data_IF_760400321249
#
_entry.id   IF_760400321249
#
_cell.length_a   1.000
_cell.length_b   1.000
_cell.length_c   1.000
_cell.angle_alpha   90.00
_cell.angle_beta   90.00
_cell.angle_gamma   90.00
#
_symmetry.space_group_name_H-M   'P 1'
#
loop_
_entity.id
_entity.type
_entity.pdbx_description
1 polymer ?
#
# COMPACT_ATOMS: atom_id res chain seq x y z
N UNK A 1 -40.86 9.62 77.83
CA UNK A 1 -40.03 10.77 77.69
C UNK A 1 -39.50 10.55 76.62
N UNK A 2 -39.94 11.45 76.00
CA UNK A 2 -39.71 12.51 75.27
C UNK A 2 -38.58 12.35 74.54
N UNK A 3 -38.63 12.39 73.20
CA UNK A 3 -39.15 13.35 71.81
C UNK A 3 -38.12 14.12 71.01
N UNK A 4 -38.04 14.53 69.82
CA UNK A 4 -37.38 15.42 69.24
C UNK A 4 -37.15 14.69 67.75
N UNK A 5 -38.40 15.25 66.80
CA UNK A 5 -38.21 15.62 65.58
C UNK A 5 -37.13 16.21 65.42
N UNK A 6 -36.36 16.20 64.48
CA UNK A 6 -35.44 17.62 63.39
C UNK A 6 -35.84 17.67 62.22
N UNK A 7 -37.07 18.16 61.81
CA UNK A 7 -37.50 17.99 60.17
C UNK A 7 -36.02 19.25 59.73
N UNK A 8 -35.16 18.75 58.81
CA UNK A 8 -34.58 19.50 57.97
C UNK A 8 -35.19 19.62 56.34
N UNK A 9 -36.38 20.20 55.98
CA UNK A 9 -36.81 20.52 54.52
C UNK A 9 -35.81 21.46 54.00
N UNK A 10 -34.60 21.25 52.81
CA UNK A 10 -34.04 21.95 52.39
C UNK A 10 -34.55 22.39 50.97
N UNK A 11 -34.85 23.77 50.42
CA UNK A 11 -35.76 23.61 49.22
C UNK A 11 -34.57 23.79 48.23
N UNK A 12 -32.91 23.58 48.33
CA UNK A 12 -32.50 23.80 47.71
C UNK A 12 -32.00 22.67 46.41
N UNK A 13 -32.57 21.71 46.25
CA UNK A 13 -31.74 20.29 45.85
C UNK A 13 -32.46 20.41 44.49
N UNK A 14 -33.97 20.87 44.05
CA UNK A 14 -34.61 20.58 43.00
C UNK A 14 -34.37 21.72 41.94
N UNK A 15 -33.43 23.06 42.07
CA UNK A 15 -33.67 24.32 41.43
C UNK A 15 -32.02 23.49 40.33
N UNK A 16 -31.33 22.85 40.82
CA UNK A 16 -29.99 22.25 39.58
C UNK A 16 -30.61 21.63 38.51
N UNK A 17 -31.69 20.80 38.40
CA UNK A 17 -32.03 20.06 37.51
C UNK A 17 -32.88 21.01 36.28
N UNK A 18 -33.89 22.00 36.65
CA UNK A 18 -34.48 22.65 35.66
C UNK A 18 -33.90 23.50 34.96
N UNK A 19 -32.68 23.74 34.98
CA UNK A 19 -31.67 25.14 34.30
C UNK A 19 -31.05 23.98 33.31
N UNK A 20 -30.61 22.97 33.23
CA UNK A 20 -29.87 22.23 32.46
C UNK A 20 -30.51 21.90 31.06
N UNK A 21 -31.71 21.75 30.47
CA UNK A 21 -32.22 21.85 29.48
C UNK A 21 -32.49 22.49 28.34
N UNK A 22 -33.06 24.04 28.93
CA UNK A 22 -33.44 24.97 28.04
C UNK A 22 -32.32 25.61 27.63
N UNK A 23 -30.59 25.97 28.21
CA UNK A 23 -29.83 26.34 27.65
C UNK A 23 -28.91 25.72 26.98
N UNK A 24 -28.91 24.23 26.62
CA UNK A 24 -28.65 23.63 25.23
C UNK A 24 -28.92 24.77 24.01
N UNK A 25 -27.50 25.63 23.60
CA UNK A 25 -27.55 26.69 22.51
C UNK A 25 -28.39 25.27 21.29
N UNK A 26 -29.10 25.51 20.90
CA UNK A 26 -29.35 24.43 19.60
C UNK A 26 -29.27 25.40 18.43
N UNK A 27 -26.97 25.26 18.69
CA UNK A 27 -26.56 24.69 17.62
C UNK A 27 -26.78 23.31 16.85
N UNK A 28 -27.30 23.25 15.50
CA UNK A 28 -26.99 22.31 14.98
C UNK A 28 -26.04 22.03 14.46
N UNK A 29 -25.02 21.57 14.99
CA UNK A 29 -23.55 21.32 14.61
C UNK A 29 -23.67 20.50 13.44
N UNK A 30 -23.22 21.40 12.86
CA UNK A 30 -23.21 20.97 10.91
C UNK A 30 -21.78 19.98 11.17
N UNK A 31 -21.91 18.42 11.40
CA UNK A 31 -21.64 17.26 11.35
C UNK A 31 -20.52 17.58 9.51
N UNK A 32 -19.76 18.37 9.88
CA UNK A 32 -18.92 18.53 8.62
C UNK A 32 -18.80 16.68 8.69
N UNK A 33 -18.85 15.72 7.20
CA UNK A 33 -19.07 15.02 7.22
C UNK A 33 -17.69 14.60 6.67
N UNK A 34 -16.66 13.84 8.02
CA UNK A 34 -15.36 13.50 8.16
C UNK A 34 -15.23 12.70 6.61
N UNK A 35 -15.03 12.80 5.69
CA UNK A 35 -14.96 11.96 4.49
C UNK A 35 -13.34 10.96 5.12
N UNK A 36 -13.77 9.98 5.64
CA UNK A 36 -13.11 8.59 5.40
C UNK A 36 -11.86 9.10 4.31
N UNK A 37 -10.49 8.50 4.90
CA UNK A 37 -9.79 9.04 3.53
C UNK A 37 -9.94 7.80 3.31
N UNK A 38 -9.95 7.39 1.51
CA UNK A 38 -9.37 6.75 0.78
C UNK A 38 -8.33 5.62 0.78
N UNK A 39 -8.42 4.52 1.12
CA UNK A 39 -7.51 3.65 1.32
C UNK A 39 -7.06 2.55 0.77
N UNK A 40 -6.09 3.06 -0.26
CA UNK A 40 -5.63 2.14 -1.32
C UNK A 40 -4.38 0.95 -0.84
N UNK A 41 -3.94 0.28 -1.32
CA UNK A 41 -2.74 -0.87 -1.51
C UNK A 41 -2.25 -0.95 -2.95
N UNK A 42 -0.80 -0.60 -2.67
CA UNK A 42 0.04 -0.73 -3.24
C UNK A 42 0.77 -1.69 -3.73
N UNK A 43 0.38 -3.07 -4.19
CA UNK A 43 1.62 -4.30 -4.28
C UNK A 43 2.74 -3.99 -5.15
N UNK A 44 4.09 -4.30 -4.82
CA UNK A 44 5.61 -4.50 -5.39
C UNK A 44 6.04 -5.74 -5.76
N UNK A 45 5.85 -5.98 -7.05
CA UNK A 45 5.87 -7.06 -7.16
C UNK A 45 6.85 -7.21 -8.33
N UNK A 46 7.57 -8.21 -8.89
CA UNK A 46 8.53 -8.56 -9.73
C UNK A 46 9.84 -9.50 -9.00
N UNK A 47 10.90 -10.07 -10.39
CA UNK A 47 12.00 -10.57 -9.75
C UNK A 47 13.33 -9.90 -8.62
N UNK A 48 13.86 -11.17 -8.05
CA UNK A 48 14.47 -10.38 -7.31
C UNK A 48 15.76 -9.38 -7.54
N UNK A 49 15.96 -8.52 -6.92
CA UNK A 49 17.08 -7.31 -7.18
C UNK A 49 16.29 -6.43 -8.33
N UNK A 50 14.86 -6.49 -8.25
CA UNK A 50 14.73 -5.49 -9.21
C UNK A 50 14.31 -3.64 -8.15
N UNK A 51 14.92 -3.98 -7.19
CA UNK A 51 14.71 -2.74 -6.20
C UNK A 51 13.42 -2.37 -5.40
N UNK A 52 12.54 -3.40 -5.36
CA UNK A 52 11.14 -3.10 -4.59
C UNK A 52 11.80 -2.80 -3.15
N UNK A 53 12.22 -3.54 -2.16
CA UNK A 53 12.48 -2.93 -1.07
C UNK A 53 12.94 -1.33 -0.98
N UNK A 54 13.83 -1.26 -2.09
CA UNK A 54 14.22 -0.01 -1.55
C UNK A 54 13.31 1.05 -2.36
N UNK A 55 12.61 0.58 -3.23
CA UNK A 55 11.21 1.81 -3.22
C UNK A 55 10.40 1.46 -2.64
N UNK A 56 9.73 0.73 -1.92
CA UNK A 56 9.23 1.38 -0.74
C UNK A 56 9.76 1.53 0.35
N UNK A 57 11.29 1.69 0.66
CA UNK A 57 11.78 2.84 1.85
C UNK A 57 11.89 4.00 1.44
N UNK A 58 11.98 3.91 -0.38
CA UNK A 58 11.89 5.66 -0.72
C UNK A 58 10.48 6.38 -0.86
N UNK A 59 9.86 5.24 -0.85
CA UNK A 59 7.80 6.08 -0.93
C UNK A 59 7.83 6.12 0.57
N UNK A 60 7.61 5.34 1.15
CA UNK A 60 7.22 5.72 2.66
C UNK A 60 7.00 6.50 3.54
N UNK A 61 6.18 6.87 3.91
CA UNK A 61 6.15 8.35 4.68
C UNK A 61 6.65 7.61 6.36
N UNK A 62 6.49 6.40 6.81
CA UNK A 62 6.86 6.34 8.05
C UNK A 62 7.88 4.93 7.68
N UNK A 63 8.62 4.93 8.61
CA UNK A 63 9.54 3.92 8.76
C UNK A 63 9.42 2.44 8.52
N UNK A 64 10.16 2.26 7.47
CA UNK A 64 9.21 0.52 6.57
C UNK A 64 9.21 -0.65 7.85
N UNK A 65 8.84 -1.43 8.53
CA UNK A 65 8.38 -2.58 9.25
C UNK A 65 9.51 -3.85 8.48
N UNK A 66 10.78 -3.95 8.43
CA UNK A 66 10.95 -4.84 8.40
C UNK A 66 10.65 -6.16 9.21
N UNK A 67 9.52 -6.99 8.28
CA UNK A 67 8.91 -8.16 9.56
C UNK A 67 10.06 -9.21 9.31
N UNK A 68 11.18 -9.65 9.66
CA UNK A 68 12.12 -10.31 9.82
C UNK A 68 11.63 -11.13 11.02
N UNK A 69 10.26 -12.03 10.81
CA UNK A 69 10.11 -13.26 11.82
C UNK A 69 11.10 -14.67 11.58
N UNK A 70 11.47 -14.94 12.70
CA UNK A 70 12.35 -15.87 13.32
C UNK A 70 11.20 -16.75 12.77
N UNK A 71 11.66 -17.86 11.98
CA UNK A 71 10.99 -19.47 11.81
C UNK A 71 11.16 -20.12 13.18
N UNK A 72 10.35 -19.67 14.11
CA UNK A 72 10.11 -21.16 14.90
C UNK A 72 9.75 -22.23 14.50
N UNK A 73 10.84 -22.98 14.87
CA UNK A 73 10.93 -24.78 14.54
C UNK A 73 9.72 -25.53 14.64
N UNK A 74 9.40 -25.97 13.62
CA UNK A 74 8.06 -26.24 13.49
C UNK A 74 7.82 -27.13 11.69
N UNK A 75 8.32 -26.95 10.85
CA UNK A 75 8.16 -27.81 9.76
C UNK A 75 9.85 -27.96 9.08
N UNK A 76 10.16 -28.89 9.35
CA UNK A 76 10.91 -29.73 9.11
C UNK A 76 10.60 -30.17 7.71
N UNK A 77 10.64 -30.04 6.56
CA UNK A 77 10.90 -30.75 5.37
C UNK A 77 11.14 -29.45 4.27
N UNK A 78 12.21 -29.84 4.39
CA UNK A 78 13.20 -29.39 2.37
C UNK A 78 14.35 -28.96 2.94
N UNK A 79 15.17 -29.96 3.01
CA UNK A 79 16.50 -30.50 3.11
C UNK A 79 17.08 -29.10 2.41
N UNK A 80 18.33 -28.30 3.26
CA UNK A 80 19.83 -27.91 2.91
C UNK A 80 20.29 -27.36 4.32
N UNK A 81 20.84 -27.65 4.66
CA UNK A 81 21.69 -27.89 6.04
C UNK A 81 22.34 -26.44 6.09
N UNK A 82 22.14 -25.44 6.48
CA UNK A 82 22.89 -24.22 7.12
C UNK A 82 22.19 -22.82 6.74
N UNK A 83 21.07 -22.49 6.91
CA UNK A 83 20.18 -21.72 7.18
C UNK A 83 19.45 -21.59 7.87
N UNK A 84 19.55 -21.23 8.93
CA UNK A 84 18.68 -21.12 10.62
C UNK A 84 17.43 -19.87 10.55
N UNK A 85 17.15 -18.80 9.30
CA UNK A 85 16.20 -18.00 9.26
C UNK A 85 15.48 -18.16 7.39
N UNK A 86 14.88 -18.46 7.40
CA UNK A 86 13.88 -18.12 6.24
C UNK A 86 12.95 -16.72 6.82
N UNK A 87 13.78 -15.94 6.06
CA UNK A 87 12.96 -14.61 6.09
C UNK A 87 12.06 -14.00 5.44
N UNK A 88 10.96 -14.27 6.14
CA UNK A 88 9.27 -14.07 5.47
C UNK A 88 9.29 -11.86 5.31
N UNK A 89 10.12 -11.52 4.54
CA UNK A 89 10.63 -10.45 4.88
C UNK A 89 9.58 -9.53 3.71
N UNK A 90 8.55 -9.50 4.35
CA UNK A 90 7.33 -8.62 3.34
C UNK A 90 7.71 -7.07 3.96
N UNK A 91 8.38 -6.40 3.09
CA UNK A 91 8.22 -4.95 3.43
C UNK A 91 6.78 -4.22 2.95
N UNK A 92 6.97 -3.88 4.31
CA UNK A 92 5.21 -2.78 4.68
C UNK A 92 5.90 -1.31 4.66
N UNK A 93 5.20 -0.79 4.02
CA UNK A 93 5.56 1.13 4.55
C UNK A 93 3.78 1.53 4.33
N UNK A 94 3.51 2.90 4.22
CA UNK A 94 2.91 4.19 4.44
C UNK A 94 3.00 4.98 3.45
N UNK A 95 2.21 5.51 2.39
CA UNK A 95 2.40 6.72 1.94
C UNK A 95 1.04 7.43 1.93
N UNK A 96 1.18 8.69 1.80
CA UNK A 96 -0.34 9.63 1.70
C UNK A 96 0.23 10.96 0.83
N UNK A 97 -0.17 10.87 -0.56
CA UNK A 97 -0.20 11.55 -1.86
C UNK A 97 -1.17 12.51 -1.50
N UNK A 98 -2.30 12.30 -0.41
CA UNK A 98 -3.04 13.65 -0.44
C UNK A 98 -3.78 13.48 0.81
N UNK A 99 -4.53 14.56 1.69
CA UNK A 99 -4.76 14.20 2.75
C UNK A 99 -6.11 13.46 2.71
N UNK A 100 -6.77 13.24 1.93
CA UNK A 100 -7.90 12.15 1.43
C UNK A 100 -7.74 10.96 1.02
N UNK A 101 -5.84 10.61 0.61
CA UNK A 101 -5.76 9.25 0.41
C UNK A 101 -5.04 8.88 0.99
N UNK A 102 -4.62 7.21 1.46
CA UNK A 102 -3.58 6.77 2.50
C UNK A 102 -3.43 5.38 1.36
N UNK A 103 -2.25 5.33 1.18
CA UNK A 103 -1.48 3.93 0.56
C UNK A 103 -0.79 2.88 1.38
N UNK A 104 -1.01 1.76 1.33
CA UNK A 104 -0.34 0.96 2.18
C UNK A 104 0.13 0.54 1.25
N UNK A 105 2.05 0.49 1.10
CA UNK A 105 2.98 -0.27 0.46
C UNK A 105 3.20 -1.77 0.73
N UNK A 106 3.00 -2.95 0.18
CA UNK A 106 3.58 -4.28 0.05
C UNK A 106 4.12 -4.15 -0.66
N UNK A 107 5.71 -4.47 -0.24
CA UNK A 107 6.56 -5.63 -1.14
C UNK A 107 6.55 -6.84 -0.82
N UNK A 108 6.23 -7.58 -1.60
CA UNK A 108 6.89 -9.45 -1.65
C UNK A 108 8.05 -10.02 -2.08
N UNK A 109 8.73 -10.55 -1.05
CA UNK A 109 9.86 -10.99 -1.31
C UNK A 109 9.50 -12.71 -2.09
N UNK A 110 10.32 -12.02 -3.47
CA UNK A 110 10.14 -13.59 -4.51
C UNK A 110 9.37 -14.18 -5.32
N UNK A 111 9.47 -15.58 -6.03
CA UNK A 111 8.03 -15.51 -6.85
C UNK A 111 7.16 -16.35 -6.53
N UNK A 112 7.41 -17.65 -5.20
CA UNK A 112 6.96 -18.68 -4.76
C UNK A 112 5.45 -17.94 -3.55
N UNK A 113 5.76 -16.61 -3.54
CA UNK A 113 4.80 -16.34 -2.18
C UNK A 113 3.54 -15.48 -2.80
N UNK A 114 3.23 -15.17 -4.07
CA UNK A 114 2.75 -14.14 -4.70
C UNK A 114 1.22 -14.94 -4.97
N UNK A 115 1.29 -15.82 -4.84
CA UNK A 115 0.18 -16.81 -5.02
C UNK A 115 -0.40 -16.55 -3.24
N UNK A 116 0.22 -16.80 -2.33
CA UNK A 116 -0.90 -16.45 -1.18
C UNK A 116 -1.30 -15.13 -1.32
N UNK A 117 -0.77 -13.94 -1.70
CA UNK A 117 -0.80 -12.76 -1.73
C UNK A 117 -2.29 -12.40 -2.65
N UNK A 118 -2.41 -13.09 -3.69
CA UNK A 118 -3.83 -12.97 -4.93
C UNK A 118 -4.61 -12.97 -4.01
N UNK A 119 -4.78 -13.95 -3.15
CA UNK A 119 -6.22 -13.98 -2.02
C UNK A 119 -6.56 -13.23 -0.90
N UNK A 120 -5.44 -12.22 -0.58
CA UNK A 120 -5.49 -11.02 -0.05
C UNK A 120 -5.96 -9.69 -0.73
N UNK A 121 -5.56 -9.66 -2.20
CA UNK A 121 -5.48 -8.39 -3.01
C UNK A 121 -6.75 -8.40 -4.34
N UNK A 122 -7.60 -9.47 -3.47
CA UNK A 122 -9.25 -9.64 -5.09
C UNK A 122 -9.57 -7.95 -4.37
N UNK A 123 -9.69 -7.35 -3.44
CA UNK A 123 -10.30 -6.23 -3.53
C UNK A 123 -10.22 -5.26 -4.44
N UNK A 124 -11.53 -4.30 -4.50
CA UNK A 124 -11.61 -3.11 -6.01
C UNK A 124 -10.43 -2.21 -5.47
N UNK A 125 -9.40 -1.86 -4.32
CA UNK A 125 -8.79 -0.85 -3.40
C UNK A 125 -7.31 -1.11 -4.18
N UNK A 126 -7.05 -2.63 -4.49
CA UNK A 126 -5.50 -3.11 -4.26
C UNK A 126 -4.80 -2.47 -6.60
N UNK A 127 -3.97 -2.23 -6.28
CA UNK A 127 -3.23 -2.15 -7.78
C UNK A 127 -1.46 -2.62 -7.80
N UNK A 128 -0.93 -2.87 -8.74
CA UNK A 128 0.30 -3.81 -9.01
C UNK A 128 0.67 -2.79 -9.98
N UNK A 129 2.24 -2.56 -8.90
CA UNK A 129 3.45 -2.16 -9.39
C UNK A 129 4.54 -2.95 -9.81
N UNK A 130 4.58 -3.80 -11.18
CA UNK A 130 5.73 -4.61 -11.50
C UNK A 130 7.18 -4.08 -11.68
N UNK A 131 8.51 -4.53 -10.95
CA UNK A 131 9.26 -3.68 -11.03
C UNK A 131 9.84 -4.82 -11.86
N UNK A 132 10.54 -4.35 -13.00
CA UNK A 132 11.65 -4.73 -13.87
C UNK A 132 13.19 -4.73 -14.31
N UNK A 133 13.40 -5.26 -14.58
CA UNK A 133 15.25 -4.75 -14.84
C UNK A 133 15.64 -4.26 -16.34
N UNK A 134 16.02 -3.28 -16.86
CA UNK A 134 16.57 -3.06 -18.50
C UNK A 134 17.68 -3.94 -18.29
N UNK A 135 18.31 -4.24 -17.27
CA UNK A 135 19.81 -4.58 -17.35
C UNK A 135 19.68 -6.30 -17.61
N UNK A 136 18.64 -6.40 -17.34
CA UNK A 136 18.06 -8.58 -17.68
C UNK A 136 18.76 -9.39 -18.76
N UNK A 137 19.16 -10.32 -18.30
CA UNK A 137 19.09 -10.97 -19.67
C UNK A 137 18.23 -10.84 -20.87
N UNK A 138 17.06 -10.98 -20.81
CA UNK A 138 15.76 -10.98 -21.53
C UNK A 138 14.88 -9.98 -20.15
N UNK A 139 14.33 -8.90 -20.90
CA UNK A 139 13.38 -7.99 -20.09
C UNK A 139 12.01 -9.13 -20.33
N UNK A 140 11.91 -9.25 -21.65
CA UNK A 140 10.63 -9.91 -22.07
C UNK A 140 10.27 -11.16 -21.76
N UNK A 141 11.35 -11.88 -21.29
CA UNK A 141 11.15 -13.30 -20.75
C UNK A 141 10.64 -12.99 -19.11
N UNK A 142 11.39 -12.32 -18.59
CA UNK A 142 11.13 -11.54 -16.82
C UNK A 142 9.41 -10.63 -16.92
N UNK A 143 9.19 -10.37 -18.23
CA UNK A 143 7.64 -10.45 -18.52
C UNK A 143 6.59 -11.32 -18.56
N UNK A 144 7.07 -11.95 -19.19
CA UNK A 144 6.46 -13.30 -19.54
C UNK A 144 6.48 -14.30 -18.14
N UNK A 145 7.12 -14.09 -17.76
CA UNK A 145 7.18 -15.33 -15.91
C UNK A 145 6.49 -14.60 -15.29
N UNK A 146 6.21 -13.08 -15.10
CA UNK A 146 5.50 -12.39 -14.28
C UNK A 146 3.77 -11.87 -14.24
N UNK A 147 3.44 -11.52 -15.85
CA UNK A 147 2.36 -11.55 -15.96
C UNK A 147 1.15 -12.06 -16.53
N UNK A 148 1.44 -13.49 -16.37
CA UNK A 148 0.41 -14.58 -16.49
C UNK A 148 -0.14 -14.59 -14.68
N UNK A 149 0.60 -13.84 -13.81
CA UNK A 149 0.75 -14.59 -12.16
C UNK A 149 -0.68 -13.16 -12.08
N UNK A 150 -0.55 -12.14 -13.27
CA UNK A 150 -1.82 -11.02 -12.87
C UNK A 150 -3.06 -11.40 -13.37
N UNK A 151 -3.34 -12.23 -13.97
CA UNK A 151 -4.51 -12.75 -14.52
C UNK A 151 -5.65 -12.46 -14.18
N UNK A 152 -6.13 -11.24 -14.92
CA UNK A 152 -7.87 -10.74 -14.52
C UNK A 152 -7.63 -9.51 -13.74
N UNK A 153 -6.55 -9.31 -13.13
CA UNK A 153 -6.01 -7.89 -13.03
C UNK A 153 -4.85 -6.68 -13.43
N UNK A 154 -5.11 -7.34 -15.04
CA UNK A 154 -3.71 -6.36 -15.70
C UNK A 154 -3.64 -4.54 -15.78
N UNK A 155 -5.29 -4.25 -15.51
CA UNK A 155 -5.97 -3.17 -15.82
C UNK A 155 -5.58 -2.46 -14.71
N UNK A 156 -4.74 -3.57 -13.52
CA UNK A 156 -4.85 -2.49 -12.34
C UNK A 156 -3.33 -2.44 -12.37
N UNK A 157 -2.30 -2.78 -13.54
CA UNK A 157 -0.73 -3.39 -13.16
C UNK A 157 0.05 -1.79 -14.03
N UNK A 158 1.02 -1.59 -13.45
CA UNK A 158 1.47 -0.66 -14.39
C UNK A 158 3.30 -1.42 -13.94
N UNK A 159 4.11 -0.72 -14.75
CA UNK A 159 5.56 -1.44 -14.83
C UNK A 159 6.50 -0.31 -14.93
N UNK A 160 7.06 -0.65 -13.38
CA UNK A 160 8.11 0.17 -13.18
C UNK A 160 9.75 -0.82 -13.81
N UNK A 161 10.22 0.35 -14.28
CA UNK A 161 11.71 -0.12 -15.12
C UNK A 161 12.83 0.46 -14.67
N UNK A 162 13.67 -0.71 -13.34
CA UNK A 162 14.99 0.25 -12.89
C UNK A 162 15.85 0.00 -13.85
N UNK A 163 17.09 0.47 -13.63
CA UNK A 163 18.10 0.92 -14.51
C UNK A 163 18.24 1.27 -16.06
N UNK A 164 17.11 1.99 -16.01
CA UNK A 164 16.45 2.30 -17.02
C UNK A 164 16.56 4.10 -17.33
N UNK A 165 17.12 4.44 -18.18
CA UNK A 165 16.59 6.50 -18.67
C UNK A 165 15.41 6.14 -19.20
N UNK A 166 14.87 7.85 -19.01
CA UNK A 166 13.65 8.09 -19.12
C UNK A 166 13.74 8.27 -21.02
N UNK A 167 15.49 8.25 -21.73
CA UNK A 167 15.59 8.63 -23.20
C UNK A 167 15.71 6.70 -23.76
N UNK A 168 16.06 5.83 -22.99
CA UNK A 168 16.17 4.84 -23.38
C UNK A 168 14.31 3.84 -22.71
N UNK A 169 13.52 4.36 -22.33
CA UNK A 169 12.33 3.34 -22.01
C UNK A 169 11.70 3.21 -23.41
N UNK A 170 12.03 3.86 -24.52
CA UNK A 170 11.35 3.62 -25.91
C UNK A 170 11.40 2.16 -26.37
N UNK A 171 12.96 2.10 -25.96
CA UNK A 171 13.34 0.43 -26.73
C UNK A 171 12.99 -0.67 -25.46
N UNK A 172 13.03 -0.12 -24.40
CA UNK A 172 12.24 -0.98 -23.34
C UNK A 172 11.03 -1.50 -23.70
N UNK A 173 10.22 -0.38 -24.13
CA UNK A 173 8.74 -0.31 -24.50
C UNK A 173 8.72 -1.31 -25.66
N UNK A 174 9.41 -1.22 -27.13
CA UNK A 174 9.75 -1.87 -27.90
C UNK A 174 10.05 -3.02 -27.64
N UNK A 175 11.03 -3.78 -26.76
CA UNK A 175 11.04 -4.98 -26.40
C UNK A 175 9.80 -5.56 -25.59
N UNK A 176 9.02 -4.47 -24.81
CA UNK A 176 7.95 -5.46 -24.28
C UNK A 176 6.64 -5.26 -25.00
N UNK A 177 6.64 -4.88 -26.35
CA UNK A 177 5.42 -4.82 -26.79
C UNK A 177 4.73 -5.98 -27.26
N UNK A 178 5.21 -7.00 -27.28
CA UNK A 178 4.15 -8.44 -27.37
C UNK A 178 3.71 -8.59 -26.12
N UNK A 179 4.75 -9.03 -25.60
CA UNK A 179 4.18 -9.13 -23.83
C UNK A 179 2.75 -7.73 -23.06
N UNK A 180 3.22 -6.65 -23.73
CA UNK A 180 2.15 -6.00 -23.56
C UNK A 180 0.87 -5.25 -24.37
N UNK A 181 0.76 -5.89 -25.81
CA UNK A 181 -0.45 -6.47 -26.59
C UNK A 181 -1.01 -7.92 -25.77
N UNK A 182 -0.07 -8.69 -25.78
CA UNK A 182 -0.96 -9.83 -25.00
C UNK A 182 -1.61 -9.84 -23.73
N UNK A 183 -1.27 -8.77 -23.16
CA UNK A 183 -2.45 -8.69 -21.61
C UNK A 183 -3.17 -7.43 -21.32
N UNK A 184 -3.00 -6.58 -22.92
CA UNK A 184 -3.73 -5.46 -22.93
C UNK A 184 -3.37 -4.48 -21.87
N UNK A 185 -1.79 -4.32 -21.75
CA UNK A 185 -1.36 -3.40 -21.13
C UNK A 185 -0.74 -2.10 -21.79
N UNK A 186 -1.28 -0.69 -21.50
CA UNK A 186 -1.02 0.43 -22.62
C UNK A 186 0.73 0.19 -22.36
N UNK A 187 1.17 0.84 -23.75
CA UNK A 187 2.96 1.63 -23.59
C UNK A 187 3.19 2.51 -22.19
N UNK A 188 1.92 3.18 -21.97
CA UNK A 188 2.05 4.27 -21.25
C UNK A 188 1.97 4.25 -19.60
N UNK A 189 1.63 2.79 -19.03
CA UNK A 189 2.03 2.66 -17.86
C UNK A 189 3.31 1.56 -17.53
N UNK A 190 4.10 1.76 -18.15
CA UNK A 190 5.83 1.53 -18.44
C UNK A 190 6.54 2.69 -18.21
N UNK A 191 7.15 2.59 -16.95
CA UNK A 191 7.70 3.77 -16.89
C UNK A 191 9.38 3.78 -16.56
N UNK A 192 10.40 4.48 -17.26
CA UNK A 192 11.91 4.22 -16.11
C UNK A 192 11.28 5.02 -15.12
N UNK A 193 12.17 4.42 -13.70
CA UNK A 193 12.23 4.42 -12.67
C UNK A 193 13.29 4.00 -11.94
N UNK A 194 14.08 4.88 -10.84
CA UNK A 194 14.64 4.72 -10.16
C UNK A 194 14.53 4.57 -9.08
N UNK A 195 14.57 2.94 -8.43
CA UNK A 195 14.07 3.08 -6.77
C UNK A 195 14.71 3.80 -5.74
N UNK A 196 15.18 4.25 -5.92
CA UNK A 196 15.90 5.36 -4.89
C UNK A 196 15.66 6.24 -5.00
N UNK A 197 15.60 7.12 -5.84
CA UNK A 197 14.42 8.44 -5.96
C UNK A 197 13.33 8.53 -5.87
N UNK A 198 12.49 9.01 -4.45
CA UNK A 198 11.29 9.53 -4.47
C UNK A 198 10.40 10.06 -5.52
N UNK A 199 11.10 10.49 -6.28
CA UNK A 199 10.01 11.41 -7.15
C UNK A 199 9.43 10.37 -8.31
N UNK A 200 10.94 9.56 -8.57
CA UNK A 200 11.02 8.57 -9.73
C UNK A 200 9.96 7.39 -9.01
N UNK A 201 9.36 7.27 -8.39
CA UNK A 201 8.83 5.85 -7.45
C UNK A 201 7.69 6.12 -7.33
N UNK A 202 7.22 7.54 -6.82
CA UNK A 202 6.17 8.37 -7.05
C UNK A 202 5.24 8.27 -8.16
N UNK A 203 6.11 9.08 -9.04
CA UNK A 203 5.50 8.98 -11.04
C UNK A 203 5.20 8.05 -10.99
N UNK A 204 5.66 6.21 -10.60
CA UNK A 204 5.37 5.05 -11.22
C UNK A 204 3.88 4.57 -10.21
N UNK A 205 4.23 4.95 -9.13
CA UNK A 205 3.19 4.68 -7.86
C UNK A 205 1.76 5.13 -8.39
N UNK A 206 1.93 6.61 -8.39
CA UNK A 206 0.87 7.35 -9.61
C UNK A 206 -0.04 7.25 -11.03
N UNK A 207 1.21 6.45 -11.39
CA UNK A 207 0.30 5.62 -12.70
C UNK A 207 -0.39 4.36 -12.45
N UNK A 208 0.13 3.81 -11.50
CA UNK A 208 -0.11 2.14 -11.01
C UNK A 208 -1.68 2.38 -10.56
N UNK A 209 -1.84 3.38 -9.04
CA UNK A 209 -2.83 4.45 -8.76
C UNK A 209 -4.16 5.16 -9.33
N UNK A 210 -3.75 5.22 -10.93
CA UNK A 210 -4.69 6.46 -11.67
C UNK A 210 -4.73 7.52 -11.01
N UNK A 211 -3.43 8.04 -10.23
CA UNK A 211 -3.50 9.39 -9.56
C UNK A 211 -3.02 10.80 -10.30
N UNK A 212 -3.32 11.76 -10.56
CA UNK A 212 -2.44 12.68 -11.02
C UNK A 212 -1.13 12.81 -10.58
N UNK A 213 -0.64 13.42 -11.32
CA UNK A 213 0.93 13.97 -10.74
C UNK A 213 0.92 14.99 -10.51
N UNK A 214 0.94 15.13 -9.39
CA UNK A 214 1.14 17.15 -8.88
C UNK A 214 2.12 17.78 -9.55
N UNK A 215 2.10 18.41 -10.58
CA UNK A 215 3.06 19.44 -10.45
C UNK A 215 3.43 20.31 -9.69
N UNK A 216 4.58 20.05 -9.41
CA UNK A 216 5.48 20.95 -8.01
C UNK A 216 5.72 22.00 -8.63
#
# INVERSE_FOLDING_TARGET
>A
LSGGAVGADSPESESWVRATLSDLPTRRARWRRVSLPTRLRLVFAGPVGAGKTTAVRALSDVAPVDTDVPISAGSAEYGDAGKKTTTVGLDYGAWKPTAEISVALIGFPGQDRFAHARQSSSSSDTRILLWLRADSESIADDADDWLPRFTGDHHRLAIAVTRCTDDAIDTVRAALTESLERYGIPPTRVLATDARDRESVMRAACAALDLPEEES
#
